data_IF_835835664235
#
_entry.id   IF_835835664235
#
_cell.length_a   1.000
_cell.length_b   1.000
_cell.length_c   1.000
_cell.angle_alpha   90.00
_cell.angle_beta   90.00
_cell.angle_gamma   90.00
#
_symmetry.space_group_name_H-M   'P 1'
#
loop_
_entity.id
_entity.type
_entity.pdbx_description
1 polymer ?
#
# COMPACT_ATOMS: atom_id res chain seq x y z
N UNK A 1 -7.73 -2.79 -0.94
CA UNK A 1 -7.73 -2.20 -1.91
C UNK A 1 -5.41 -1.82 -2.37
N UNK A 2 -4.71 -1.40 -0.82
CA UNK A 2 -3.45 -1.46 -0.83
C UNK A 2 -3.12 -3.48 -1.19
N UNK A 3 -3.80 -4.34 -0.72
CA UNK A 3 -3.86 -5.64 -1.47
C UNK A 3 -3.46 -5.62 -2.59
N UNK A 4 -4.04 -5.15 -3.58
CA UNK A 4 -4.58 -5.34 -5.14
C UNK A 4 -3.21 -4.95 -5.97
N UNK A 5 -2.64 -3.81 -5.27
CA UNK A 5 -1.37 -3.52 -5.41
C UNK A 5 -0.45 -4.28 -5.39
N UNK A 6 -0.15 -4.74 -4.29
CA UNK A 6 0.91 -6.18 -4.01
C UNK A 6 0.75 -6.84 -4.85
N UNK A 7 -0.65 -7.51 -5.05
CA UNK A 7 -1.24 -8.92 -6.16
C UNK A 7 -1.02 -8.32 -7.22
N UNK A 8 -0.19 -7.15 -7.95
CA UNK A 8 0.13 -7.18 -9.02
C UNK A 8 1.73 -7.23 -9.22
N UNK A 9 2.40 -7.03 -7.92
CA UNK A 9 3.72 -7.32 -7.82
C UNK A 9 3.91 -8.93 -7.64
N UNK A 10 5.36 -9.07 -8.18
CA UNK A 10 6.15 -10.80 -7.57
C UNK A 10 5.71 -10.81 -5.88
N UNK A 11 5.81 -9.31 -5.49
CA UNK A 11 5.97 -9.66 -3.67
C UNK A 11 5.02 -10.08 -3.47
N UNK A 12 5.36 -11.38 -1.86
CA UNK A 12 4.71 -11.54 -0.53
C UNK A 12 4.82 -10.46 -0.20
N UNK A 13 3.79 -10.91 0.89
CA UNK A 13 3.32 -9.87 2.11
C UNK A 13 5.10 -9.34 3.17
N UNK A 14 5.57 -10.61 3.20
CA UNK A 14 6.68 -10.19 4.14
C UNK A 14 7.83 -9.58 2.94
N UNK A 15 8.47 -10.00 1.97
CA UNK A 15 8.91 -8.95 1.22
C UNK A 15 8.88 -7.75 1.04
N UNK A 16 7.18 -7.39 0.74
CA UNK A 16 6.98 -6.32 1.08
C UNK A 16 7.02 -5.36 2.25
N UNK A 17 7.06 -6.14 3.29
CA UNK A 17 7.14 -5.57 4.54
C UNK A 17 8.64 -5.42 4.73
N UNK A 18 9.49 -6.11 3.91
CA UNK A 18 11.47 -5.98 4.62
C UNK A 18 11.62 -4.73 3.58
N UNK A 19 10.75 -4.25 2.82
CA UNK A 19 11.19 -3.37 1.70
C UNK A 19 10.85 -2.29 2.29
N UNK A 20 9.28 -1.93 3.16
CA UNK A 20 8.67 -1.07 3.70
C UNK A 20 9.11 -0.89 5.34
N UNK A 21 10.17 -1.76 5.45
CA UNK A 21 11.33 -1.31 6.58
C UNK A 21 10.06 -1.55 7.90
N UNK A 22 8.53 -2.46 7.58
CA UNK A 22 7.81 -2.67 8.74
C UNK A 22 7.38 -4.34 9.39
N UNK A 23 6.55 -4.85 9.76
CA UNK A 23 6.22 -6.15 10.20
C UNK A 23 5.16 -6.70 9.36
N UNK A 24 5.44 -8.03 8.93
CA UNK A 24 4.52 -8.63 8.01
C UNK A 24 2.98 -8.36 8.83
N UNK A 25 2.68 -8.55 9.92
CA UNK A 25 1.52 -8.24 10.79
C UNK A 25 1.11 -6.56 10.37
N UNK A 26 1.68 -5.79 10.00
CA UNK A 26 1.43 -4.30 9.68
C UNK A 26 0.92 -4.38 8.24
N UNK A 27 1.88 -4.99 7.63
CA UNK A 27 1.28 -5.31 6.04
C UNK A 27 0.03 -5.97 5.55
N UNK A 28 -0.29 -6.95 6.40
CA UNK A 28 -1.34 -7.81 6.53
C UNK A 28 -3.02 -7.35 7.72
N UNK A 29 -2.71 -6.04 8.44
CA UNK A 29 -3.25 -5.05 9.05
C UNK A 29 -3.55 -3.74 8.24
N UNK A 30 -2.67 -3.77 6.81
CA UNK A 30 -3.01 -2.68 6.20
C UNK A 30 -3.92 -2.97 5.27
N UNK A 31 -3.09 -4.24 5.01
CA UNK A 31 -4.51 -5.09 3.29
C UNK A 31 -5.86 -5.51 4.02
N UNK A 32 -6.19 -6.02 5.00
CA UNK A 32 -7.66 -6.39 5.38
C UNK A 32 -8.54 -5.28 6.40
N UNK A 33 -7.85 -3.71 5.83
CA UNK A 33 -8.35 -2.72 6.18
C UNK A 33 -9.00 -2.03 8.02
N UNK A 34 -7.87 -3.03 8.76
CA UNK A 34 -8.47 -3.12 10.13
C UNK A 34 -8.49 -1.30 10.62
N UNK A 35 -9.92 -0.83 10.98
CA UNK A 35 -9.98 -0.18 12.08
C UNK A 35 -9.25 0.00 12.80
N UNK A 36 -8.55 1.80 13.08
CA UNK A 36 -7.26 2.28 13.57
C UNK A 36 -5.81 1.68 13.18
N UNK A 37 -5.70 0.73 12.27
CA UNK A 37 -4.33 0.74 11.52
C UNK A 37 -4.65 1.53 10.28
N UNK A 38 -5.08 1.87 9.26
CA UNK A 38 -5.65 2.86 8.61
C UNK A 38 -5.08 4.25 8.96
N UNK A 39 -5.63 5.03 10.23
CA UNK A 39 -5.62 5.93 10.53
C UNK A 39 -4.38 6.41 10.93
N UNK A 40 -3.49 5.32 11.65
CA UNK A 40 -1.88 5.31 12.04
C UNK A 40 -1.00 5.12 10.32
N UNK A 41 -1.27 4.90 9.43
CA UNK A 41 -0.60 4.81 8.34
C UNK A 41 0.46 6.20 7.64
N UNK A 42 1.03 6.67 8.32
CA UNK A 42 2.00 7.97 7.80
C UNK A 42 1.92 7.29 6.25
N UNK A 43 2.31 8.45 5.32
CA UNK A 43 1.75 8.62 4.50
C UNK A 43 3.17 8.19 3.79
N UNK A 44 4.50 8.49 4.68
CA UNK A 44 5.35 7.68 3.78
C UNK A 44 5.39 6.51 3.83
N UNK A 45 4.63 5.85 4.48
CA UNK A 45 4.67 4.30 4.31
C UNK A 45 3.46 3.90 2.94
N UNK A 46 2.58 4.66 2.61
CA UNK A 46 1.80 4.90 1.44
C UNK A 46 2.77 5.39 0.22
N UNK A 47 3.75 6.17 0.59
CA UNK A 47 4.43 6.42 -0.64
C UNK A 47 5.82 5.42 -0.97
N UNK A 48 6.22 4.56 -0.43
CA UNK A 48 6.65 3.73 -0.18
C UNK A 48 6.70 2.56 -0.50
N UNK A 49 4.76 2.27 0.07
CA UNK A 49 4.66 1.03 -1.27
C UNK A 49 4.32 1.26 -2.43
N UNK A 50 3.85 2.52 -2.97
CA UNK A 50 3.50 3.21 -3.93
C UNK A 50 4.85 2.91 -5.14
N UNK A 51 5.82 3.47 -4.53
CA UNK A 51 7.38 2.92 -5.12
C UNK A 51 7.35 1.80 -4.94
N UNK A 52 7.39 0.79 -4.29
CA UNK A 52 7.52 -0.49 -4.28
C UNK A 52 7.12 -1.27 -5.49
N UNK A 53 5.57 -0.39 -5.98
CA UNK A 53 4.90 -1.58 -6.72
C UNK A 53 4.31 -0.54 -8.34
N UNK A 54 5.11 0.64 -8.28
CA UNK A 54 5.48 1.54 -9.53
C UNK A 54 5.74 0.75 -11.03
N UNK A 55 6.68 -0.44 -10.51
CA UNK A 55 7.58 -0.58 -11.94
C UNK A 55 6.45 -2.09 -12.22
N UNK A 56 5.05 -2.37 -11.60
CA UNK A 56 4.56 -3.53 -11.61
C UNK A 56 3.21 -3.36 -12.10
N UNK A 57 2.86 -2.11 -11.98
CA UNK A 57 1.19 -1.86 -12.30
C UNK A 57 1.04 -0.83 -13.68
N UNK A 58 -0.40 -1.23 -13.86
CA UNK A 58 -0.27 -0.02 -14.78
C UNK A 58 -1.21 1.03 -14.63
N UNK A 59 -1.47 1.99 -15.73
CA UNK A 59 -1.55 3.42 -15.59
C UNK A 59 -3.27 3.38 -14.74
N UNK A 60 -4.00 2.71 -15.44
CA UNK A 60 -5.03 2.18 -14.20
C UNK A 60 -5.22 2.07 -13.17
N UNK A 61 -4.35 1.07 -12.62
CA UNK A 61 -4.01 0.41 -11.37
C UNK A 61 -3.18 2.18 -9.94
N UNK A 62 -2.43 3.10 -11.29
CA UNK A 62 -1.82 3.59 -10.47
C UNK A 62 -2.94 4.75 -10.16
N UNK A 63 -3.50 5.75 -11.47
CA UNK A 63 -4.92 6.28 -11.30
C UNK A 63 -5.76 6.13 -10.28
N UNK A 64 -6.07 4.63 -9.97
CA UNK A 64 -7.44 4.52 -8.62
C UNK A 64 -6.22 4.73 -7.20
N UNK A 65 -4.93 3.91 -7.28
CA UNK A 65 -3.82 4.56 -6.31
C UNK A 65 -4.28 6.20 -5.81
N UNK A 66 -3.99 6.95 -7.09
CA UNK A 66 -3.91 8.08 -6.83
C UNK A 66 -5.33 8.79 -6.00
N UNK A 67 -6.28 9.00 -6.79
CA UNK A 67 -7.94 8.73 -6.35
C UNK A 67 -8.15 8.50 -4.76
N UNK A 68 -7.45 7.15 -4.41
CA UNK A 68 -7.59 6.71 -2.84
C UNK A 68 -7.00 7.52 -2.40
N UNK A 69 -5.56 7.54 -2.66
CA UNK A 69 -5.02 8.92 -1.22
C UNK A 69 -5.61 10.13 -1.18
N UNK A 70 -6.23 10.96 -2.46
CA UNK A 70 -6.66 11.91 -2.37
C UNK A 70 -7.93 11.44 -1.57
N UNK A 71 -8.44 10.92 -1.47
CA UNK A 71 -9.98 10.52 -1.10
C UNK A 71 -9.40 10.02 0.22
N UNK A 72 -8.72 9.51 0.76
CA UNK A 72 -8.03 9.08 2.27
C UNK A 72 -7.42 10.05 2.64
N UNK A 73 -6.75 11.59 2.44
CA UNK A 73 -5.80 12.11 2.68
C UNK A 73 -6.81 13.63 2.71
N UNK A 74 -8.06 13.94 2.19
CA UNK A 74 -9.49 14.30 2.30
C UNK A 74 -8.48 15.75 1.02
N UNK A 75 -7.33 15.83 0.58
CA UNK A 75 -7.36 16.38 -0.85
C UNK A 75 -8.05 16.82 -1.61
#
# INVERSE_FOLDING_TARGET
>A
MLQELRKKTPYSQLELAQILGISRETVSAIENEKPGTIDNISIEIIRKWHEACQGHIDDTTEYNFKVLITKFFGF
#
